data_IF_433111189241
#
_entry.id   IF_433111189241
#
_cell.length_a   1.000
_cell.length_b   1.000
_cell.length_c   1.000
_cell.angle_alpha   90.00
_cell.angle_beta   90.00
_cell.angle_gamma   90.00
#
_symmetry.space_group_name_H-M   'P 1'
#
loop_
_entity.id
_entity.type
_entity.pdbx_description
1 polymer ?
#
# COMPACT_ATOMS: atom_id res chain seq x y z
N UNK A 1 31.99 8.60 -24.48
CA UNK A 1 31.52 9.77 -23.65
C UNK A 1 30.81 9.33 -22.46
N UNK A 2 31.76 10.13 -21.56
CA UNK A 2 31.45 9.37 -20.36
C UNK A 2 29.79 10.44 -19.64
N UNK A 3 29.03 9.58 -19.14
CA UNK A 3 27.99 10.67 -18.58
C UNK A 3 27.86 10.61 -16.51
N UNK A 4 28.30 11.44 -16.44
CA UNK A 4 28.38 11.65 -14.96
C UNK A 4 26.40 11.43 -14.39
N UNK A 5 26.84 10.42 -13.55
CA UNK A 5 25.39 10.13 -12.84
C UNK A 5 25.58 10.77 -11.31
N UNK A 6 24.89 12.11 -11.45
CA UNK A 6 24.69 12.58 -9.97
C UNK A 6 23.92 12.13 -8.84
N UNK A 7 24.51 11.48 -8.31
CA UNK A 7 23.40 10.52 -6.89
C UNK A 7 23.35 12.30 -6.46
N UNK A 8 21.84 12.64 -6.21
CA UNK A 8 21.69 13.37 -5.61
C UNK A 8 21.26 12.82 -4.35
N UNK A 9 22.26 12.66 -2.86
CA UNK A 9 21.96 12.88 -1.57
C UNK A 9 21.08 13.50 -0.82
N UNK A 10 19.72 13.54 -0.90
CA UNK A 10 18.69 14.04 0.28
C UNK A 10 18.83 13.96 1.36
N UNK A 11 20.08 14.71 2.12
CA UNK A 11 19.51 14.58 3.77
C UNK A 11 17.92 14.57 4.23
N UNK A 12 17.98 13.52 5.09
CA UNK A 12 16.57 13.91 5.87
C UNK A 12 16.68 14.55 7.05
N UNK A 13 16.25 16.00 6.92
CA UNK A 13 16.20 16.76 7.68
C UNK A 13 14.77 16.06 9.02
N UNK A 14 14.84 15.85 9.85
CA UNK A 14 13.67 15.43 10.97
C UNK A 14 13.49 16.71 12.06
N UNK A 15 12.31 17.86 11.13
CA UNK A 15 11.97 18.81 11.96
C UNK A 15 10.70 18.26 13.10
N UNK A 16 10.95 18.23 14.01
CA UNK A 16 9.96 17.96 15.12
C UNK A 16 8.84 19.03 14.94
N UNK A 17 7.75 18.87 15.01
CA UNK A 17 6.55 19.73 14.99
C UNK A 17 5.47 19.79 16.50
N UNK A 18 6.09 20.64 17.00
CA UNK A 18 5.11 21.34 18.35
C UNK A 18 3.83 21.29 18.20
N UNK A 19 2.82 20.47 19.11
CA UNK A 19 1.48 21.02 18.94
C UNK A 19 1.40 22.21 19.72
N UNK A 20 1.11 23.27 19.07
CA UNK A 20 0.46 24.54 19.39
C UNK A 20 -1.27 24.29 19.80
N UNK A 21 -1.58 24.59 20.69
CA UNK A 21 -2.71 24.45 21.54
C UNK A 21 -3.57 26.20 20.85
N UNK A 22 -4.93 25.84 20.22
CA UNK A 22 -5.32 26.47 20.18
C UNK A 22 -6.92 27.12 20.84
N UNK A 23 -7.31 27.87 21.56
CA UNK A 23 -8.47 28.05 22.64
C UNK A 23 -9.80 28.16 22.06
N UNK A 24 -10.46 27.61 22.05
CA UNK A 24 -12.15 27.57 22.56
C UNK A 24 -12.71 29.05 22.13
N UNK A 25 -13.57 28.64 20.99
CA UNK A 25 -14.99 29.65 21.20
C UNK A 25 -16.21 28.45 21.48
N UNK A 26 -16.68 28.71 22.82
CA UNK A 26 -18.35 27.65 22.76
C UNK A 26 -19.19 28.03 21.88
N UNK A 27 -19.59 27.09 20.82
CA UNK A 27 -20.97 26.96 20.42
C UNK A 27 -21.78 25.84 20.95
N UNK A 28 -22.46 26.06 21.45
CA UNK A 28 -23.49 24.84 22.08
C UNK A 28 -24.08 24.15 21.06
N UNK A 29 -23.67 22.79 20.82
CA UNK A 29 -24.06 21.87 19.74
C UNK A 29 -24.90 20.46 21.03
N UNK A 30 -26.19 20.49 20.32
CA UNK A 30 -27.02 19.31 20.99
C UNK A 30 -26.56 17.75 21.17
N UNK A 31 -26.51 17.52 21.69
CA UNK A 31 -26.33 15.95 22.05
C UNK A 31 -27.07 15.29 20.83
N UNK A 32 -26.46 14.69 20.32
CA UNK A 32 -26.75 13.91 19.43
C UNK A 32 -26.51 12.44 19.50
N UNK A 33 -26.56 11.67 20.57
CA UNK A 33 -26.02 10.46 20.72
C UNK A 33 -26.26 9.71 19.89
N UNK A 34 -25.50 9.65 18.89
CA UNK A 34 -25.17 8.63 17.72
C UNK A 34 -24.26 7.30 18.30
N UNK A 35 -26.03 6.70 18.63
CA UNK A 35 -25.71 4.93 18.94
C UNK A 35 -24.28 4.62 17.84
N UNK A 36 -23.44 3.84 18.45
CA UNK A 36 -21.89 3.71 17.87
C UNK A 36 -22.47 2.55 17.07
N UNK A 37 -22.95 2.35 15.68
CA UNK A 37 -22.77 1.44 14.51
C UNK A 37 -22.25 0.48 14.74
N UNK A 38 -22.40 -0.42 15.64
CA UNK A 38 -21.53 -2.32 15.86
C UNK A 38 -21.95 -3.12 14.75
N UNK A 39 -21.16 -2.89 13.41
CA UNK A 39 -21.57 -3.84 12.41
C UNK A 39 -21.31 -5.38 12.96
N UNK A 40 -22.45 -6.28 13.13
CA UNK A 40 -22.46 -7.57 13.19
C UNK A 40 -20.99 -8.07 12.84
N UNK A 41 -19.98 -8.24 13.76
CA UNK A 41 -19.05 -9.56 13.67
C UNK A 41 -18.82 -10.41 12.82
N UNK A 42 -18.58 -10.29 11.89
CA UNK A 42 -18.80 -11.79 10.57
C UNK A 42 -18.40 -12.69 10.99
N UNK A 43 -19.34 -13.55 11.29
CA UNK A 43 -18.98 -15.17 11.51
C UNK A 43 -19.14 -16.06 10.00
N UNK A 44 -17.71 -16.28 9.86
CA UNK A 44 -18.40 -17.37 8.91
C UNK A 44 -17.34 -18.64 8.77
N UNK A 45 -17.95 -19.24 8.05
CA UNK A 45 -17.27 -21.21 8.07
C UNK A 45 -16.19 -21.29 7.34
N UNK A 46 -14.87 -20.91 7.80
CA UNK A 46 -13.81 -21.13 6.83
C UNK A 46 -13.71 -22.19 6.07
N UNK A 47 -13.03 -22.21 4.56
CA UNK A 47 -12.42 -23.53 4.42
C UNK A 47 -11.24 -23.78 5.50
N UNK A 48 -10.59 -25.35 4.53
CA UNK A 48 -9.65 -25.57 5.02
C UNK A 48 -8.32 -24.93 4.73
N UNK A 49 -8.36 -24.40 3.37
CA UNK A 49 -7.30 -23.34 2.88
C UNK A 49 -7.03 -21.51 3.59
N UNK A 50 -8.20 -21.25 3.68
CA UNK A 50 -8.39 -20.05 5.04
C UNK A 50 -7.38 -20.47 6.16
N UNK A 51 -7.93 -21.41 6.93
CA UNK A 51 -7.43 -21.67 8.15
C UNK A 51 -6.31 -22.06 7.94
N UNK A 52 -5.52 -23.11 6.86
CA UNK A 52 -4.03 -22.89 6.70
C UNK A 52 -3.30 -21.38 6.95
N UNK A 53 -4.05 -20.88 6.57
CA UNK A 53 -3.49 -19.25 5.50
C UNK A 53 -3.03 -18.67 7.23
N UNK A 54 -4.60 -18.65 7.68
CA UNK A 54 -4.35 -17.94 8.71
C UNK A 54 -3.47 -18.69 9.92
N UNK A 55 -3.44 -20.12 9.85
CA UNK A 55 -2.36 -20.30 11.36
C UNK A 55 -1.36 -20.15 10.87
N UNK A 56 -0.91 -19.83 9.28
CA UNK A 56 0.70 -19.81 9.22
C UNK A 56 0.74 -18.42 9.26
N UNK A 57 -0.14 -17.15 8.94
CA UNK A 57 0.21 -15.99 9.73
C UNK A 57 0.20 -15.74 10.93
N UNK A 58 -1.18 -16.21 12.07
CA UNK A 58 -0.73 -16.10 13.30
C UNK A 58 0.48 -16.90 13.76
N UNK A 59 0.75 -17.75 13.16
CA UNK A 59 2.24 -18.36 13.59
C UNK A 59 3.49 -17.07 13.44
N UNK A 60 3.52 -16.16 12.77
CA UNK A 60 4.44 -15.37 12.42
C UNK A 60 4.11 -14.69 13.19
N UNK A 61 2.85 -13.58 13.29
CA UNK A 61 2.68 -12.83 14.18
C UNK A 61 2.91 -13.17 15.73
N UNK A 62 2.54 -13.87 15.82
CA UNK A 62 3.24 -14.78 17.70
C UNK A 62 4.77 -14.80 17.77
N UNK A 63 5.57 -15.63 16.65
CA UNK A 63 6.81 -15.58 16.35
C UNK A 63 7.39 -14.02 16.65
N UNK A 64 7.01 -13.46 16.00
CA UNK A 64 7.50 -11.43 16.25
C UNK A 64 6.64 -10.85 17.56
N UNK A 65 5.81 -11.16 18.33
CA UNK A 65 5.39 -10.60 19.75
C UNK A 65 4.18 -9.89 19.26
N UNK A 66 3.64 -10.08 17.84
CA UNK A 66 2.73 -9.01 17.56
C UNK A 66 1.24 -10.00 17.71
N UNK A 67 0.14 -8.94 18.38
CA UNK A 67 -1.02 -9.65 18.88
C UNK A 67 -2.42 -9.92 17.52
N UNK A 68 -2.84 -10.97 18.03
CA UNK A 68 -3.83 -11.67 16.88
C UNK A 68 -4.97 -11.39 17.19
N UNK A 69 -6.17 -11.42 15.97
CA UNK A 69 -7.58 -11.10 16.93
C UNK A 69 -8.33 -12.70 17.02
N UNK A 70 -8.84 -12.65 18.19
CA UNK A 70 -9.04 -13.95 18.94
C UNK A 70 -10.35 -14.48 18.45
N UNK A 71 -11.49 -13.90 17.76
CA UNK A 71 -12.40 -14.46 16.96
C UNK A 71 -12.00 -15.83 15.54
N UNK A 72 -12.35 -16.81 16.14
CA UNK A 72 -11.72 -17.96 15.48
C UNK A 72 -12.39 -17.98 13.92
N UNK A 73 -13.47 -17.18 13.86
CA UNK A 73 -14.80 -17.32 12.80
C UNK A 73 -14.74 -16.15 11.72
N UNK A 74 -13.85 -15.30 12.24
CA UNK A 74 -13.53 -13.69 11.51
C UNK A 74 -12.57 -13.13 11.18
N UNK A 75 -12.37 -12.24 10.66
CA UNK A 75 -10.53 -11.87 9.51
C UNK A 75 -9.90 -12.54 9.06
N UNK A 76 -11.07 -13.44 7.53
CA UNK A 76 -10.21 -14.13 6.45
C UNK A 76 -10.14 -13.31 5.53
N UNK A 77 -8.78 -13.63 4.74
CA UNK A 77 -9.47 -13.40 3.11
C UNK A 77 -9.88 -14.52 2.07
N UNK A 78 -10.66 -14.10 1.52
CA UNK A 78 -11.28 -14.30 0.62
C UNK A 78 -11.02 -15.73 -0.22
N UNK A 79 -12.28 -17.21 -0.26
CA UNK A 79 -11.49 -18.31 -0.37
C UNK A 79 -11.08 -18.40 -1.88
N UNK A 80 -9.82 -19.38 -2.46
CA UNK A 80 -9.48 -19.21 -3.39
C UNK A 80 -10.29 -19.73 -4.67
N UNK A 81 -11.34 -20.35 -4.41
CA UNK A 81 -12.52 -20.62 -5.90
C UNK A 81 -12.94 -19.05 -6.10
N UNK A 82 -13.22 -18.17 -4.97
CA UNK A 82 -13.94 -16.73 -5.27
C UNK A 82 -13.03 -15.33 -5.42
N UNK A 83 -11.71 -15.89 -5.52
CA UNK A 83 -10.65 -14.22 -5.67
C UNK A 83 -10.47 -14.61 -7.30
N UNK A 84 -10.21 -13.72 -7.80
CA UNK A 84 -10.03 -13.12 -8.95
C UNK A 84 -8.43 -12.22 -8.88
N UNK A 85 -7.83 -12.94 -8.91
CA UNK A 85 -6.29 -12.19 -9.21
C UNK A 85 -6.16 -10.77 -10.10
N UNK A 86 -5.81 -9.75 -10.33
CA UNK A 86 -5.37 -9.13 -11.58
C UNK A 86 -4.66 -9.59 -12.29
N UNK A 87 -4.69 -9.37 -13.19
CA UNK A 87 -3.88 -9.67 -14.41
C UNK A 87 -2.47 -9.32 -14.23
N UNK A 88 -1.47 -9.74 -15.18
CA UNK A 88 0.15 -9.49 -15.58
C UNK A 88 0.19 -8.19 -15.68
N UNK A 89 -0.77 -7.83 -17.12
CA UNK A 89 -0.90 -6.42 -17.47
C UNK A 89 -1.20 -5.38 -16.62
N UNK A 90 -2.80 -5.65 -15.57
CA UNK A 90 -3.27 -4.48 -14.43
C UNK A 90 -2.23 -4.31 -14.08
N UNK A 91 -1.26 -5.12 -13.38
CA UNK A 91 -0.44 -4.97 -12.34
C UNK A 91 0.87 -4.28 -12.92
N UNK A 92 1.50 -4.76 -13.99
CA UNK A 92 2.28 -3.84 -14.90
C UNK A 92 2.07 -2.33 -14.83
N UNK A 93 0.83 -2.14 -15.23
CA UNK A 93 0.30 -0.57 -16.04
C UNK A 93 0.07 -0.11 -14.45
N UNK A 94 -0.65 -0.81 -13.30
CA UNK A 94 -0.49 0.05 -12.11
C UNK A 94 0.79 0.39 -10.97
N UNK A 95 1.72 -0.69 -11.69
CA UNK A 95 2.67 -0.26 -11.24
C UNK A 95 3.84 0.76 -11.81
N UNK A 96 3.37 0.95 -13.38
CA UNK A 96 4.01 2.23 -13.87
C UNK A 96 3.67 3.68 -13.11
N UNK A 97 2.37 3.35 -13.40
CA UNK A 97 1.32 4.78 -12.59
C UNK A 97 2.29 5.08 -11.26
N UNK A 98 2.22 3.95 -10.61
CA UNK A 98 2.65 4.06 -9.17
C UNK A 98 3.86 4.84 -9.42
N UNK A 99 4.87 4.38 -9.66
CA UNK A 99 6.39 4.93 -9.91
C UNK A 99 5.96 6.51 -10.78
N UNK A 100 5.27 6.65 -11.63
CA UNK A 100 5.25 8.16 -11.94
C UNK A 100 4.63 9.12 -10.84
N UNK A 101 3.28 8.73 -10.24
CA UNK A 101 2.84 9.54 -9.03
C UNK A 101 4.11 9.48 -7.52
N UNK A 102 5.07 8.62 -7.64
CA UNK A 102 6.06 8.77 -6.61
C UNK A 102 7.33 9.54 -7.17
N UNK A 103 7.96 9.14 -8.67
CA UNK A 103 8.93 10.49 -8.93
C UNK A 103 8.34 12.14 -8.88
N UNK A 104 6.63 12.51 -9.55
CA UNK A 104 6.49 13.41 -9.23
C UNK A 104 6.43 14.13 -7.86
N UNK A 105 5.95 13.53 -7.06
CA UNK A 105 6.29 13.69 -5.47
C UNK A 105 7.41 14.42 -5.03
N UNK A 106 8.80 13.56 -5.76
CA UNK A 106 9.92 13.90 -5.28
C UNK A 106 10.27 15.34 -5.86
N UNK A 107 9.11 15.56 -6.91
CA UNK A 107 9.83 16.88 -7.90
C UNK A 107 10.35 16.63 -8.59
N UNK A 108 10.85 15.84 -9.40
CA UNK A 108 11.12 14.87 -10.75
C UNK A 108 10.25 16.54 -11.78
N UNK A 109 11.61 16.95 -12.84
CA UNK A 109 11.29 17.51 -14.11
C UNK A 109 10.33 17.50 -14.66
N UNK A 110 9.70 18.03 -14.84
CA UNK A 110 8.26 17.85 -15.93
C UNK A 110 8.90 17.45 -17.01
N UNK A 111 10.31 17.71 -17.50
CA UNK A 111 10.30 16.99 -18.80
C UNK A 111 10.76 15.62 -18.84
N UNK A 112 11.24 15.18 -17.86
CA UNK A 112 11.49 14.21 -17.05
C UNK A 112 9.82 12.80 -17.52
N UNK A 113 8.91 13.68 -16.25
CA UNK A 113 7.29 13.55 -16.57
C UNK A 113 7.13 13.27 -17.89
N UNK A 114 7.06 13.80 -18.90
CA UNK A 114 6.60 14.47 -19.88
C UNK A 114 7.25 13.04 -20.87
N UNK A 115 8.50 12.96 -20.67
CA UNK A 115 8.87 11.18 -21.56
C UNK A 115 8.73 10.40 -20.81
N UNK A 116 8.55 10.15 -19.50
CA UNK A 116 8.16 8.46 -19.00
C UNK A 116 6.36 8.18 -19.33
N UNK A 117 5.83 9.70 -19.48
CA UNK A 117 4.52 9.53 -19.71
C UNK A 117 4.55 8.91 -21.50
N UNK A 118 5.44 9.88 -22.21
CA UNK A 118 5.39 9.17 -23.83
C UNK A 118 5.63 7.83 -23.55
N UNK A 119 7.10 7.06 -23.04
CA UNK A 119 7.71 5.97 -22.99
C UNK A 119 6.53 4.77 -22.67
N UNK A 120 5.97 5.35 -21.57
CA UNK A 120 5.08 4.23 -20.88
C UNK A 120 3.51 4.26 -21.40
N UNK A 121 3.13 5.44 -21.65
CA UNK A 121 1.59 5.72 -22.13
C UNK A 121 0.98 5.95 -20.43
N UNK A 122 1.54 6.46 -19.79
CA UNK A 122 1.38 6.74 -18.38
C UNK A 122 -0.05 7.07 -18.20
N UNK A 123 -0.44 8.28 -18.67
CA UNK A 123 -1.73 8.81 -19.10
C UNK A 123 -3.15 8.36 -19.10
N UNK A 124 -2.99 6.85 -20.12
CA UNK A 124 -4.00 5.74 -19.79
C UNK A 124 -4.38 5.21 -19.34
N UNK A 125 -2.99 5.34 -18.03
CA UNK A 125 -3.13 4.15 -16.68
C UNK A 125 -3.15 4.85 -15.50
N UNK A 126 -3.14 6.56 -15.42
CA UNK A 126 -3.66 6.98 -13.83
C UNK A 126 -5.41 6.52 -13.98
N UNK A 127 -5.75 6.66 -12.68
CA UNK A 127 -6.89 6.74 -12.04
C UNK A 127 -7.29 8.04 -11.93
N UNK A 128 -8.54 8.25 -11.97
CA UNK A 128 -9.17 9.58 -12.09
C UNK A 128 -8.47 10.74 -10.99
N UNK A 129 -7.88 10.07 -9.50
CA UNK A 129 -7.54 10.76 -8.40
C UNK A 129 -5.81 11.27 -8.74
N UNK A 130 -5.05 10.24 -9.59
CA UNK A 130 -3.70 10.34 -9.75
C UNK A 130 -3.93 11.21 -11.20
N UNK A 131 -4.89 11.43 -11.99
CA UNK A 131 -4.82 12.74 -13.01
C UNK A 131 -5.04 13.67 -12.52
N UNK A 132 -5.81 13.56 -11.14
CA UNK A 132 -5.76 15.42 -10.25
C UNK A 132 -4.50 15.76 -10.16
N UNK A 133 -3.93 14.83 -9.43
CA UNK A 133 -2.57 15.10 -8.86
C UNK A 133 -1.08 15.19 -9.78
N UNK A 134 -1.64 14.50 -11.13
CA UNK A 134 -0.70 14.65 -12.00
C UNK A 134 -0.68 16.21 -12.66
N UNK A 135 -1.94 16.50 -13.07
CA UNK A 135 -2.12 17.98 -13.61
C UNK A 135 -1.63 19.11 -12.89
N UNK A 136 -1.59 18.90 -11.32
CA UNK A 136 -1.64 20.15 -10.33
C UNK A 136 -0.09 20.57 -10.50
N UNK A 137 -0.20 21.57 -11.05
CA UNK A 137 1.38 22.29 -10.94
C UNK A 137 2.02 22.39 -9.39
N UNK A 138 1.37 22.72 -8.72
CA UNK A 138 1.75 23.31 -7.04
C UNK A 138 1.32 22.41 -6.05
N UNK A 139 1.59 21.05 -5.87
CA UNK A 139 0.88 20.41 -4.98
C UNK A 139 1.17 20.57 -3.76
N UNK A 140 -0.29 20.29 -3.01
CA UNK A 140 0.61 20.78 -1.49
C UNK A 140 1.42 19.75 -0.47
N UNK A 141 2.02 19.93 0.58
CA UNK A 141 2.87 19.13 0.79
C UNK A 141 2.11 18.15 1.47
N UNK A 142 1.21 17.73 1.61
CA UNK A 142 0.19 16.76 1.96
C UNK A 142 -0.15 15.91 1.00
N UNK A 143 -0.30 16.53 -0.06
CA UNK A 143 -0.44 16.02 -1.64
C UNK A 143 0.66 15.17 -1.74
N UNK A 144 1.93 15.67 -1.80
CA UNK A 144 2.73 15.07 -2.01
C UNK A 144 3.70 13.70 -0.89
N UNK A 145 2.92 13.74 0.24
CA UNK A 145 3.21 13.23 0.94
C UNK A 145 2.41 11.72 0.74
N UNK A 146 1.31 11.71 0.62
CA UNK A 146 -0.02 11.25 -0.32
C UNK A 146 0.64 10.56 -1.28
N UNK A 147 1.16 11.06 -2.45
CA UNK A 147 1.73 10.58 -3.73
C UNK A 147 3.30 9.80 -3.34
N UNK A 148 4.16 10.04 -2.07
CA UNK A 148 5.27 9.71 -1.94
C UNK A 148 4.85 8.17 -0.92
N UNK A 149 3.58 8.19 -0.31
CA UNK A 149 3.62 6.75 -0.02
C UNK A 149 3.40 5.41 -1.01
N UNK A 150 2.57 6.07 -2.01
CA UNK A 150 2.41 5.30 -3.14
C UNK A 150 3.69 4.40 -3.29
N UNK A 151 5.29 4.64 -3.38
CA UNK A 151 6.14 3.20 -3.44
C UNK A 151 6.00 2.45 -2.93
N UNK A 152 5.64 2.60 -1.57
CA UNK A 152 5.02 0.99 -1.00
C UNK A 152 3.95 0.28 -1.82
N UNK A 153 3.42 0.62 -2.10
CA UNK A 153 2.74 -0.02 -2.65
C UNK A 153 3.09 -0.52 -4.75
N UNK A 154 3.87 0.33 -5.23
CA UNK A 154 4.96 0.19 -5.81
C UNK A 154 5.80 -1.43 -5.70
N UNK A 155 6.00 -1.18 -4.62
CA UNK A 155 7.12 -2.41 -3.85
C UNK A 155 6.62 -4.19 -3.56
N UNK A 156 5.05 -3.47 -3.32
CA UNK A 156 4.08 -4.93 -3.35
C UNK A 156 3.70 -5.52 -5.00
N UNK A 157 3.45 -4.66 -6.03
CA UNK A 157 3.40 -4.89 -7.21
C UNK A 157 4.46 -5.37 -7.53
N UNK A 158 5.90 -4.62 -7.71
CA UNK A 158 6.65 -5.34 -7.42
C UNK A 158 7.31 -6.58 -7.20
N UNK A 159 7.03 -6.78 -6.07
CA UNK A 159 7.01 -8.20 -5.85
C UNK A 159 6.15 -9.47 -5.83
N UNK A 160 5.19 -8.73 -6.46
CA UNK A 160 3.81 -9.41 -7.13
C UNK A 160 4.33 -9.86 -8.63
N UNK A 161 5.21 -8.73 -9.45
CA UNK A 161 5.56 -9.28 -10.25
C UNK A 161 6.82 -9.96 -10.55
N UNK A 162 7.39 -9.90 -9.49
CA UNK A 162 8.79 -10.90 -9.37
C UNK A 162 9.92 -10.63 -9.52
N UNK A 163 9.67 -9.38 -9.39
CA UNK A 163 11.31 -8.26 -9.30
C UNK A 163 11.86 -8.32 -8.11
N UNK A 164 10.61 -8.64 -7.29
CA UNK A 164 11.41 -8.49 -5.46
C UNK A 164 11.28 -9.41 -4.87
N UNK A 165 12.39 -10.48 -4.41
CA UNK A 165 11.80 -11.72 -4.27
C UNK A 165 11.43 -11.69 -2.96
N UNK A 166 11.34 -10.74 -1.74
CA UNK A 166 10.71 -11.00 -0.47
C UNK A 166 10.07 -9.43 -0.16
N UNK A 167 8.73 -9.33 0.70
CA UNK A 167 8.11 -8.18 1.20
C UNK A 167 8.97 -8.11 2.54
N UNK A 168 10.32 -7.39 2.45
CA UNK A 168 10.45 -7.41 4.26
C UNK A 168 9.58 -6.70 5.40
N UNK A 169 10.01 -7.33 6.78
CA UNK A 169 9.29 -6.97 7.46
C UNK A 169 8.69 -5.69 7.43
N UNK A 170 7.29 -4.93 7.73
CA UNK A 170 6.98 -3.50 7.77
C UNK A 170 7.09 -2.84 8.86
N UNK A 171 8.73 -2.55 9.22
CA UNK A 171 9.10 -1.49 9.88
C UNK A 171 9.66 -0.26 9.76
N UNK A 172 10.17 -0.26 8.16
CA UNK A 172 10.58 1.03 7.46
C UNK A 172 10.07 0.40 5.93
N UNK A 173 10.17 2.11 5.25
CA UNK A 173 9.72 2.14 4.05
C UNK A 173 10.81 1.20 3.56
N UNK A 174 10.16 0.73 2.16
CA UNK A 174 10.96 -0.12 1.00
C UNK A 174 12.06 0.72 0.45
N UNK A 175 12.87 0.08 -0.01
CA UNK A 175 14.20 1.20 -1.07
C UNK A 175 13.83 1.31 -2.49
N UNK A 176 13.03 2.69 -2.35
CA UNK A 176 12.79 3.36 -3.71
C UNK A 176 13.57 3.52 -4.67
N UNK A 177 14.64 3.40 -4.68
CA UNK A 177 16.09 3.75 -5.45
C UNK A 177 15.84 2.63 -6.18
N UNK A 178 16.07 1.31 -5.48
CA UNK A 178 15.92 0.13 -6.48
C UNK A 178 14.79 -0.39 -7.06
N UNK A 179 13.57 -0.19 -6.50
CA UNK A 179 11.94 -0.21 -7.28
C UNK A 179 12.04 0.67 -8.71
N UNK A 180 12.32 1.83 -8.24
CA UNK A 180 12.72 3.01 -9.45
C UNK A 180 13.76 2.48 -10.46
N UNK A 181 14.93 1.89 -10.05
CA UNK A 181 15.93 1.58 -10.72
C UNK A 181 15.42 0.16 -11.77
N UNK A 182 14.81 -0.41 -10.93
CA UNK A 182 14.32 -2.01 -11.60
C UNK A 182 13.10 -1.36 -13.06
N UNK A 183 12.34 -0.18 -13.20
CA UNK A 183 11.65 -0.36 -14.10
C UNK A 183 12.57 1.11 -15.53
N UNK A 184 13.39 1.81 -14.46
CA UNK A 184 14.41 2.41 -15.48
C UNK A 184 15.25 1.34 -16.60
N UNK A 185 15.69 0.61 -15.64
CA UNK A 185 16.93 -0.29 -16.67
C UNK A 185 16.24 -1.24 -17.87
N UNK A 186 14.69 -1.74 -17.29
CA UNK A 186 14.44 -2.43 -18.36
C UNK A 186 13.44 -1.64 -19.07
N UNK A 187 12.85 -0.56 -18.92
CA UNK A 187 12.27 0.44 -19.95
C UNK A 187 10.92 -0.61 -20.24
N UNK A 188 9.76 -0.21 -21.08
CA UNK A 188 8.32 -0.13 -20.98
C UNK A 188 8.45 -2.04 -21.65
N UNK A 189 9.23 -2.44 -22.50
CA UNK A 189 9.28 -3.85 -23.22
C UNK A 189 9.83 -4.61 -22.31
N UNK A 190 10.77 -4.37 -21.91
CA UNK A 190 11.55 -5.25 -21.27
C UNK A 190 10.79 -5.21 -19.57
N UNK A 191 9.95 -4.23 -19.22
CA UNK A 191 9.41 -4.45 -17.58
C UNK A 191 8.46 -5.55 -17.81
N UNK A 192 7.66 -5.28 -19.30
CA UNK A 192 6.75 -6.18 -19.11
C UNK A 192 6.80 -7.59 -19.61
N UNK A 193 7.42 -7.73 -20.42
CA UNK A 193 8.10 -8.98 -20.67
C UNK A 193 8.82 -10.27 -19.83
N UNK A 194 9.29 -9.16 -18.43
CA UNK A 194 10.57 -10.09 -17.69
C UNK A 194 9.52 -10.20 -16.70
N UNK A 195 8.08 -9.48 -16.38
CA UNK A 195 7.12 -9.66 -15.47
C UNK A 195 6.46 -11.26 -15.44
N UNK A 196 6.47 -11.47 -14.00
CA UNK A 196 6.05 -12.87 -14.01
C UNK A 196 5.50 -13.30 -12.46
N UNK A 197 3.90 -13.15 -12.61
CA UNK A 197 3.13 -12.84 -12.11
C UNK A 197 3.10 -13.86 -10.61
N UNK A 198 3.12 -14.17 -9.61
CA UNK A 198 3.26 -15.19 -8.54
C UNK A 198 2.01 -15.89 -8.69
N UNK A 199 2.12 -16.56 -7.86
CA UNK A 199 0.64 -17.84 -8.06
C UNK A 199 -0.33 -16.91 -6.96
N UNK A 200 -1.29 -17.51 -7.05
CA UNK A 200 -2.72 -17.00 -6.92
C UNK A 200 -2.41 -17.17 -5.24
N UNK A 201 -1.99 -18.75 -4.68
CA UNK A 201 -1.51 -18.79 -3.52
C UNK A 201 -0.74 -17.95 -3.00
N UNK A 202 0.87 -17.68 -3.41
CA UNK A 202 1.00 -16.97 -2.98
C UNK A 202 0.91 -15.44 -2.50
N UNK A 203 -0.06 -14.67 -3.23
CA UNK A 203 -0.69 -13.48 -3.50
C UNK A 203 -1.58 -13.77 -1.98
N UNK A 204 -2.32 -14.42 -1.74
CA UNK A 204 -3.13 -15.12 -0.80
C UNK A 204 -2.62 -14.85 0.30
N UNK A 205 -1.28 -15.94 0.12
CA UNK A 205 -1.11 -15.63 1.84
C UNK A 205 0.12 -14.59 2.40
N UNK A 206 0.30 -13.61 1.26
CA UNK A 206 0.59 -12.42 1.99
C UNK A 206 -0.96 -11.47 2.29
N UNK A 207 -1.61 -11.27 1.57
CA UNK A 207 -2.74 -10.62 1.61
C UNK A 207 -2.99 -11.07 3.37
N UNK A 208 -3.68 -12.58 3.65
CA UNK A 208 -3.66 -12.89 4.82
C UNK A 208 -2.90 -12.49 5.52
N UNK A 209 -1.49 -12.37 5.37
CA UNK A 209 -0.84 -12.17 6.68
C UNK A 209 -0.41 -10.62 7.15
N UNK A 210 -1.02 -9.47 6.05
CA UNK A 210 -0.86 -8.39 6.04
C UNK A 210 -2.03 -7.83 6.57
N UNK A 211 -3.43 -8.27 6.42
CA UNK A 211 -4.78 -8.41 7.04
C UNK A 211 -4.65 -8.35 8.79
N UNK A 212 -3.58 -9.73 9.26
CA UNK A 212 -3.34 -9.17 10.87
C UNK A 212 -2.43 -8.40 11.03
N UNK A 213 -1.62 -8.16 10.27
CA UNK A 213 -0.94 -6.70 10.79
C UNK A 213 -1.44 -5.69 10.62
N UNK A 214 -2.24 -5.73 9.77
CA UNK A 214 -3.14 -4.26 9.80
C UNK A 214 -4.39 -4.38 10.97
N UNK A 215 -4.55 -5.34 11.51
CA UNK A 215 -5.64 -5.27 12.59
C UNK A 215 -4.64 -5.18 13.41
N UNK A 216 -3.47 -5.31 14.02
CA UNK A 216 -2.49 -5.23 14.84
C UNK A 216 -2.21 -3.55 15.13
N UNK A 217 -2.04 -2.97 13.73
CA UNK A 217 -1.58 -1.48 14.13
C UNK A 217 -3.30 -0.61 14.46
N UNK A 218 -4.39 -1.20 13.52
CA UNK A 218 -5.29 -0.80 14.22
C UNK A 218 -6.04 -0.86 15.66
N UNK A 219 -5.72 -2.00 16.14
CA UNK A 219 -6.25 -2.06 17.71
C UNK A 219 -5.33 -1.62 18.30
N UNK A 220 -4.26 -1.24 18.21
CA UNK A 220 -3.10 -0.70 18.53
C UNK A 220 -3.51 1.09 18.92
N UNK A 221 -4.19 1.12 17.32
CA UNK A 221 -4.04 2.37 17.47
C UNK A 221 -5.76 3.47 18.19
N UNK A 222 -6.82 1.94 18.10
CA UNK A 222 -7.96 2.44 18.87
C UNK A 222 -7.63 2.66 20.55
N UNK A 223 -6.55 1.50 20.92
CA UNK A 223 -6.39 2.21 22.39
C UNK A 223 -5.23 2.60 23.29
N UNK A 224 -4.60 3.78 21.78
CA UNK A 224 -3.97 5.19 22.00
C UNK A 224 -2.34 4.47 22.18
N UNK A 225 -2.14 3.14 21.63
CA UNK A 225 -1.16 2.69 21.66
C UNK A 225 0.03 2.26 20.55
N UNK A 226 1.38 1.94 20.63
CA UNK A 226 2.15 2.28 19.43
C UNK A 226 1.84 1.31 19.12
N UNK A 227 1.95 0.92 17.61
CA UNK A 227 2.08 -0.47 16.86
C UNK A 227 3.15 -1.13 17.42
N UNK A 228 2.63 -2.24 17.79
CA UNK A 228 3.14 -3.58 18.11
C UNK A 228 5.02 -3.64 17.17
N UNK A 229 5.37 -4.33 17.92
CA UNK A 229 6.98 -5.05 17.63
C UNK A 229 7.37 -4.17 16.34
N UNK A 230 7.21 -2.97 16.60
CA UNK A 230 7.92 -1.88 15.55
C UNK A 230 7.10 -1.80 14.70
N UNK A 231 5.98 -2.48 14.48
CA UNK A 231 4.90 -2.17 12.73
C UNK A 231 5.02 -0.18 12.62
N UNK A 232 5.47 -0.29 11.01
CA UNK A 232 5.08 0.82 10.74
C UNK A 232 3.53 0.95 10.18
N UNK A 233 2.71 1.47 10.96
CA UNK A 233 1.27 1.26 10.68
C UNK A 233 1.01 1.84 8.88
N UNK A 234 1.84 2.48 9.04
CA UNK A 234 1.66 3.61 7.16
C UNK A 234 1.98 2.37 6.16
N UNK A 235 3.17 1.93 6.79
CA UNK A 235 3.79 0.62 5.53
C UNK A 235 2.39 -0.01 5.42
N UNK A 236 2.12 -0.66 6.62
CA UNK A 236 1.55 -1.78 6.58
C UNK A 236 -0.12 -1.46 5.91
N UNK A 237 -0.36 -0.23 6.03
CA UNK A 237 -1.83 0.41 5.36
C UNK A 237 -1.57 0.43 3.82
N UNK A 238 -0.60 0.66 3.41
CA UNK A 238 0.03 0.78 1.82
C UNK A 238 -0.32 -0.73 1.26
N UNK A 239 0.73 -1.12 1.90
CA UNK A 239 0.94 -2.87 1.76
C UNK A 239 -0.72 -3.15 2.09
N UNK A 240 -1.64 -3.44 2.77
CA UNK A 240 -2.51 -3.77 2.47
C UNK A 240 -3.48 -3.61 1.87
N UNK A 241 -3.65 -2.36 1.48
CA UNK A 241 -4.27 -1.82 0.18
C UNK A 241 -3.80 -1.94 -1.36
N UNK A 242 -2.95 -2.40 -1.23
CA UNK A 242 -2.43 -2.97 -2.52
C UNK A 242 -2.65 -4.61 -2.58
N UNK A 243 -2.26 -5.41 -1.73
CA UNK A 243 -3.04 -6.94 -1.90
C UNK A 243 -4.17 -6.63 -1.62
N UNK A 244 -4.92 -5.53 -1.39
CA UNK A 244 -6.33 -6.40 -0.81
C UNK A 244 -7.20 -5.64 -2.84
N UNK A 245 -6.24 -5.03 -3.48
CA UNK A 245 -6.78 -4.27 -5.18
C UNK A 245 -6.32 -5.32 -5.88
N UNK A 246 -4.91 -6.02 -5.99
CA UNK A 246 -4.22 -7.41 -6.25
C UNK A 246 -5.38 -8.80 -6.26
N UNK A 247 -6.10 -8.80 -5.14
CA UNK A 247 -6.78 -9.65 -5.12
C UNK A 247 -8.67 -9.21 -5.38
N UNK A 248 -9.09 -8.15 -6.18
CA UNK A 248 -10.04 -7.78 -6.44
C UNK A 248 -10.93 -7.55 -5.39
N UNK A 249 -10.61 -6.89 -3.89
CA UNK A 249 -11.47 -7.07 -2.75
C UNK A 249 -12.96 -6.51 -3.44
N UNK A 250 -13.47 -7.32 -2.89
CA UNK A 250 -15.03 -6.18 -3.23
C UNK A 250 -15.22 -5.45 -4.07
N UNK A 251 -14.46 -5.86 -5.59
CA UNK A 251 -14.26 -5.61 -6.90
C UNK A 251 -14.24 -4.13 -6.70
N UNK A 252 -13.65 -3.40 -5.88
CA UNK A 252 -13.23 -2.33 -5.76
C UNK A 252 -12.25 -1.73 -6.77
N UNK A 253 -11.98 -0.47 -6.75
CA UNK A 253 -11.12 0.21 -8.43
C UNK A 253 -9.94 0.92 -7.19
N UNK A 254 -9.16 0.73 -7.71
CA UNK A 254 -7.51 1.20 -7.15
C UNK A 254 -8.12 2.41 -5.97
N UNK A 255 -8.83 3.50 -6.42
CA UNK A 255 -9.02 4.55 -5.48
C UNK A 255 -10.16 4.25 -4.19
N UNK A 256 -10.43 3.50 -4.53
CA UNK A 256 -11.94 3.05 -3.52
C UNK A 256 -11.70 1.59 -2.52
N UNK A 257 -10.41 1.26 -3.38
CA UNK A 257 -10.00 0.36 -1.84
C UNK A 257 -9.90 0.75 -0.79
N UNK A 258 -10.72 -0.40 0.08
CA UNK A 258 -10.59 -0.36 1.84
C UNK A 258 -10.15 -1.19 2.50
N UNK A 259 -9.38 -0.97 3.42
CA UNK A 259 -8.37 -1.64 4.63
C UNK A 259 -9.08 -2.22 5.68
N UNK A 260 -10.19 -2.36 5.54
CA UNK A 260 -11.71 -3.01 6.24
C UNK A 260 -10.66 -4.02 7.36
N UNK A 261 -10.92 -4.19 8.90
CA UNK A 261 -9.79 -5.00 9.87
C UNK A 261 -10.70 -5.53 10.98
#
# INVERSE_FOLDING_TARGET
>A
MKRLITILTVGFLSTLFGCGQNKSSNTTSENSTAQPITKPVENITATQEQLERRVKSEEFCKSKNIPVYKNPNSLFVETDDKVIIKTQNEVVDRALALCYIGLKSEGLEQVHLDKMDKDFNISAKLTPNEKAYATTKEPTEQQKTNANWRYESLHVLLWALGYVDTLNYPDQMCNVADDVKIIYELKQQGFRQKAKLRTKKEILDQADLILRLDWACVSARVKNEPAPSRLNSSVVFERHHTLNWLINYMNQEWDDVTTDT
#
